data_IF_113547880006
#
_entry.id   IF_113547880006
#
_cell.length_a   1.000
_cell.length_b   1.000
_cell.length_c   1.000
_cell.angle_alpha   90.00
_cell.angle_beta   90.00
_cell.angle_gamma   90.00
#
_symmetry.space_group_name_H-M   'P 1'
#
loop_
_entity.id
_entity.type
_entity.pdbx_description
1 polymer ?
#
# COMPACT_ATOMS: atom_id res chain seq x y z
N UNK A 1 1.67 11.99 11.38
CA UNK A 1 1.01 10.80 12.15
C UNK A 1 0.80 10.14 12.39
N UNK A 2 -0.11 10.28 13.55
CA UNK A 2 -0.04 9.19 14.74
C UNK A 2 -1.53 7.99 14.26
N UNK A 3 -0.74 7.08 14.35
CA UNK A 3 -2.04 5.67 13.50
C UNK A 3 -2.05 5.14 14.70
N UNK A 4 -3.55 4.69 14.95
CA UNK A 4 -3.96 4.18 16.31
C UNK A 4 -4.18 2.63 15.81
N UNK A 5 -4.64 1.55 16.75
CA UNK A 5 -4.77 0.50 16.56
C UNK A 5 -5.99 0.09 15.53
N UNK A 6 -6.88 0.63 15.10
CA UNK A 6 -8.03 0.46 14.21
C UNK A 6 -7.48 0.82 12.75
N UNK A 7 -6.46 2.05 12.61
CA UNK A 7 -6.14 2.33 11.41
C UNK A 7 -5.03 1.04 11.33
N UNK A 8 -3.88 0.47 11.79
CA UNK A 8 -3.32 -0.80 11.50
C UNK A 8 -4.36 -1.64 10.94
N UNK A 9 -5.27 -2.10 11.73
CA UNK A 9 -6.22 -2.94 11.12
C UNK A 9 -6.24 -2.87 10.26
N UNK A 10 -6.85 -1.57 9.57
CA UNK A 10 -7.64 -1.01 8.32
C UNK A 10 -6.41 -1.42 6.86
N UNK A 11 -5.19 -1.19 7.69
CA UNK A 11 -4.02 -1.33 6.69
C UNK A 11 -3.63 -2.65 5.94
N UNK A 12 -3.41 -3.28 7.60
CA UNK A 12 -3.30 -4.65 7.18
C UNK A 12 -4.30 -5.63 6.32
N UNK A 13 -5.80 -5.16 5.81
CA UNK A 13 -6.47 -5.85 5.36
C UNK A 13 -6.21 -5.33 3.81
N UNK A 14 -5.51 -4.35 3.60
CA UNK A 14 -5.52 -3.57 2.60
C UNK A 14 -3.93 -4.67 2.02
N UNK A 15 -3.12 -4.35 2.71
CA UNK A 15 -2.11 -4.68 2.65
C UNK A 15 -1.44 -6.41 2.06
N UNK A 16 -2.67 -6.94 2.87
CA UNK A 16 -3.06 -8.43 3.07
C UNK A 16 -3.76 -9.51 1.62
N UNK A 17 -4.14 -8.36 1.09
CA UNK A 17 -4.67 -8.66 -0.15
C UNK A 17 -4.27 -7.98 -1.87
N UNK A 18 -3.15 -7.10 -1.34
CA UNK A 18 -2.28 -6.26 -2.61
C UNK A 18 -0.86 -6.64 -2.47
N UNK A 19 0.00 -7.52 -1.18
CA UNK A 19 1.11 -7.88 -1.32
C UNK A 19 1.37 -9.03 -1.30
N UNK A 20 2.47 -9.12 -1.83
CA UNK A 20 3.15 -11.15 -1.56
C UNK A 20 3.23 -10.75 -0.30
N UNK A 21 3.29 -12.07 0.62
CA UNK A 21 3.20 -12.52 2.13
C UNK A 21 5.15 -12.43 2.33
N UNK A 22 5.21 -11.73 3.24
CA UNK A 22 6.76 -11.45 3.92
C UNK A 22 7.91 -11.23 2.71
N UNK A 23 7.22 -10.02 2.10
CA UNK A 23 8.31 -9.28 1.20
C UNK A 23 8.33 -7.73 1.56
N UNK A 24 8.94 -6.97 1.03
CA UNK A 24 9.58 -5.54 1.46
C UNK A 24 7.97 -4.94 0.68
N UNK A 25 7.23 -5.52 -0.26
CA UNK A 25 6.21 -4.96 -0.90
C UNK A 25 4.80 -4.52 0.11
N UNK A 26 4.98 -5.66 1.24
CA UNK A 26 3.68 -5.35 2.31
C UNK A 26 4.08 -3.69 2.95
N UNK A 27 5.49 -3.16 3.02
CA UNK A 27 5.48 -1.87 3.82
C UNK A 27 5.09 -1.16 2.29
N UNK A 28 5.82 -1.20 1.14
CA UNK A 28 5.41 -0.42 0.05
C UNK A 28 4.12 -0.04 -0.02
N UNK A 29 2.99 -1.33 0.25
CA UNK A 29 1.63 -1.31 -0.10
C UNK A 29 1.19 -0.23 1.01
N UNK A 30 1.67 -0.25 2.17
CA UNK A 30 1.06 0.46 3.63
C UNK A 30 1.62 2.08 3.20
N UNK A 31 2.95 2.16 3.22
CA UNK A 31 3.46 3.67 3.02
C UNK A 31 2.46 3.93 1.69
N UNK A 32 2.09 3.73 0.45
CA UNK A 32 1.60 4.05 -0.67
C UNK A 32 0.07 4.83 0.23
N UNK A 33 -0.83 3.64 0.73
CA UNK A 33 -2.24 4.09 1.37
C UNK A 33 -1.74 5.92 2.14
N UNK A 34 -0.38 5.42 3.25
CA UNK A 34 -0.66 6.68 3.95
C UNK A 34 -0.26 7.94 3.51
N UNK A 35 0.16 7.29 2.10
CA UNK A 35 0.75 9.21 0.83
C UNK A 35 -0.37 9.37 0.75
N UNK A 36 -1.88 8.13 0.29
CA UNK A 36 -3.18 9.16 0.05
C UNK A 36 -3.82 9.60 1.06
N UNK A 37 -3.60 9.42 2.66
CA UNK A 37 -4.19 9.65 3.36
C UNK A 37 -3.28 11.43 3.95
N UNK A 38 -2.44 11.30 3.77
CA UNK A 38 -1.83 12.76 3.32
C UNK A 38 -2.12 13.64 1.86
N UNK A 39 -2.26 13.46 0.79
CA UNK A 39 -2.62 13.90 -0.36
C UNK A 39 -4.34 14.22 -0.09
N UNK A 40 -4.00 15.85 -0.42
CA UNK A 40 -5.33 16.50 -0.70
C UNK A 40 -6.87 15.72 -1.58
N UNK A 41 -5.91 15.03 -2.57
CA UNK A 41 -6.37 14.10 -3.51
C UNK A 41 -7.62 12.93 -3.09
N UNK A 42 -7.43 12.53 -1.64
CA UNK A 42 -7.82 11.35 -1.09
C UNK A 42 -8.60 11.41 0.13
N UNK A 43 -8.91 11.02 0.78
CA UNK A 43 -10.48 10.74 2.14
C UNK A 43 -8.55 11.39 2.91
N UNK A 44 -8.83 12.03 4.03
CA UNK A 44 -7.96 12.46 5.19
C UNK A 44 -7.66 11.50 6.34
N UNK A 45 -8.03 9.80 5.98
CA UNK A 45 -7.98 9.18 6.93
C UNK A 45 -7.65 7.96 6.35
N UNK A 46 -7.05 6.83 7.65
CA UNK A 46 -6.79 5.23 6.86
C UNK A 46 -8.02 4.31 6.30
N UNK A 47 -9.29 4.53 7.06
CA UNK A 47 -10.53 3.66 6.79
C UNK A 47 -11.01 4.54 5.46
N UNK A 48 -11.29 6.26 5.30
CA UNK A 48 -11.82 6.63 4.29
C UNK A 48 -10.72 6.07 3.14
N UNK A 49 -9.54 6.05 3.05
CA UNK A 49 -8.86 5.62 1.97
C UNK A 49 -8.88 4.00 1.49
N UNK A 50 -8.87 3.40 2.64
CA UNK A 50 -9.15 1.66 2.25
C UNK A 50 -10.61 1.36 2.13
N UNK A 51 -11.17 1.70 2.49
CA UNK A 51 -12.20 1.25 1.79
C UNK A 51 -13.72 2.37 0.54
N UNK A 52 -12.58 3.19 0.20
CA UNK A 52 -12.92 3.72 -1.12
C UNK A 52 -13.32 3.46 -2.01
N UNK A 53 -14.76 3.55 -2.49
CA UNK A 53 -15.50 2.06 -4.24
C UNK A 53 -14.56 2.44 -5.05
N UNK A 54 -13.98 1.16 -5.18
CA UNK A 54 -13.30 1.17 -6.73
C UNK A 54 -11.68 1.53 -6.60
N UNK A 55 -11.30 1.77 -5.04
CA UNK A 55 -9.71 1.79 -5.14
C UNK A 55 -8.73 0.66 -4.80
N UNK A 56 -9.57 -0.30 -4.23
CA UNK A 56 -8.37 -1.37 -3.64
C UNK A 56 -9.57 -2.71 -4.14
N UNK A 57 -9.73 -3.62 -5.16
CA UNK A 57 -10.65 -4.25 -5.72
C UNK A 57 -10.73 -5.75 -5.00
N UNK A 58 -9.57 -5.71 -4.32
CA UNK A 58 -9.17 -6.81 -3.49
C UNK A 58 -10.05 -7.07 -2.41
N UNK A 59 -10.26 -5.80 -1.37
CA UNK A 59 -10.78 -5.74 -0.52
C UNK A 59 -12.02 -5.54 -0.78
N UNK A 60 -13.27 -5.55 -1.63
CA UNK A 60 -14.73 -6.11 -1.99
C UNK A 60 -14.41 -7.67 -2.46
N UNK A 61 -13.57 -8.17 -3.13
CA UNK A 61 -13.81 -9.55 -3.59
C UNK A 61 -13.58 -10.56 -2.75
N UNK A 62 -12.13 -10.20 -2.12
CA UNK A 62 -11.94 -11.26 -1.12
C UNK A 62 -12.56 -10.85 0.65
N UNK A 63 -12.90 -9.71 0.65
CA UNK A 63 -13.35 -9.36 1.91
C UNK A 63 -11.96 -10.00 3.33
N UNK A 64 -11.04 -9.07 3.32
CA UNK A 64 -10.33 -9.81 4.71
C UNK A 64 -10.58 -9.48 5.78
N UNK A 65 -9.72 -10.71 6.60
CA UNK A 65 -9.31 -10.57 7.77
C UNK A 65 -8.58 -9.94 8.33
N UNK A 66 -8.48 -9.15 9.33
CA UNK A 66 -7.32 -8.40 10.43
C UNK A 66 -6.17 -9.61 10.43
N UNK A 67 -5.33 -9.62 9.65
CA UNK A 67 -4.16 -10.41 10.26
C UNK A 67 -3.36 -9.53 11.16
N UNK A 68 -3.05 -10.29 12.27
CA UNK A 68 -2.17 -9.37 14.06
C UNK A 68 -1.33 -9.76 13.41
N UNK A 69 -0.52 -10.93 12.67
CA UNK A 69 0.98 -10.56 12.82
C UNK A 69 1.10 -9.60 11.76
N UNK A 70 0.70 -9.64 10.73
CA UNK A 70 0.70 -8.09 9.53
C UNK A 70 0.62 -6.63 10.01
N UNK A 71 -0.30 -6.69 11.54
CA UNK A 71 -0.66 -5.51 11.67
C UNK A 71 1.07 -5.10 12.99
N UNK A 72 1.61 -6.48 13.19
CA UNK A 72 3.10 -6.13 14.14
C UNK A 72 4.06 -6.30 12.96
N UNK A 73 4.41 -6.49 12.35
CA UNK A 73 5.45 -6.45 10.89
C UNK A 73 4.96 -4.99 10.43
N UNK A 74 3.84 -4.24 10.37
CA UNK A 74 3.45 -2.73 9.61
C UNK A 74 3.79 -1.96 10.66
N UNK A 75 4.32 -1.90 12.03
CA UNK A 75 4.57 -1.46 12.78
C UNK A 75 6.65 -1.08 13.19
N UNK A 76 6.92 -1.83 12.10
CA UNK A 76 8.59 -1.78 12.39
C UNK A 76 8.38 -0.40 11.69
N UNK A 77 9.20 0.60 11.85
CA UNK A 77 9.43 2.32 11.67
C UNK A 77 10.74 1.81 10.77
N UNK A 78 11.27 1.08 11.00
CA UNK A 78 12.75 1.19 10.05
C UNK A 78 12.54 0.81 8.63
N UNK A 79 11.65 -0.45 8.40
CA UNK A 79 11.16 -0.90 7.34
C UNK A 79 10.16 -0.27 6.42
N UNK A 80 8.95 1.05 7.26
CA UNK A 80 8.29 1.51 6.98
C UNK A 80 9.19 2.62 6.02
N UNK A 81 10.47 3.58 6.67
CA UNK A 81 11.28 4.16 6.29
C UNK A 81 11.76 3.73 5.08
N UNK A 82 12.63 2.93 4.74
CA UNK A 82 12.64 2.19 3.47
C UNK A 82 11.84 2.21 2.79
N UNK A 83 10.86 1.93 2.84
CA UNK A 83 9.72 1.88 1.72
C UNK A 83 9.51 3.13 1.29
N UNK A 84 9.43 3.95 2.29
CA UNK A 84 9.28 5.63 1.75
C UNK A 84 10.40 5.82 0.79
N UNK A 85 11.74 5.72 1.32
CA UNK A 85 13.06 5.50 0.17
C UNK A 85 12.52 5.47 -0.74
N UNK A 86 11.91 4.05 -1.04
CA UNK A 86 11.91 3.57 -2.44
C UNK A 86 10.50 3.96 -3.01
N UNK A 87 9.86 4.58 -3.06
CA UNK A 87 7.97 4.69 -3.30
C UNK A 87 8.04 5.99 -3.34
N UNK A 88 8.53 6.91 -2.36
CA UNK A 88 9.19 8.53 -2.11
C UNK A 88 6.99 8.55 -1.29
N UNK A 89 6.72 9.84 -2.23
CA UNK A 89 5.55 10.14 -2.21
C UNK A 89 4.04 9.67 -2.85
N UNK A 90 4.62 8.57 -3.87
CA UNK A 90 4.01 7.72 -4.73
C UNK A 90 2.23 6.94 -4.42
N UNK A 91 1.06 7.14 -4.63
CA UNK A 91 -0.52 7.19 -4.25
C UNK A 91 -0.58 5.57 -5.24
N UNK A 92 -0.01 5.03 -5.66
CA UNK A 92 -0.54 4.42 -6.63
C UNK A 92 0.20 2.79 -7.13
N UNK A 93 -0.31 2.27 -7.51
CA UNK A 93 0.84 0.95 -7.86
C UNK A 93 -0.14 0.05 -8.82
N UNK A 94 0.56 -0.93 -9.39
CA UNK A 94 -0.04 -1.90 -11.21
C UNK A 94 0.83 -3.09 -10.08
N UNK A 95 0.43 -4.63 -10.50
CA UNK A 95 0.77 -5.29 -10.28
C UNK A 95 1.56 -5.97 -11.84
N UNK A 96 2.61 -7.39 -11.11
CA UNK A 96 3.25 -7.67 -12.51
C UNK A 96 2.73 -7.61 -13.89
N UNK A 97 1.63 -8.17 -13.86
CA UNK A 97 0.36 -8.54 -15.16
C UNK A 97 0.48 -7.36 -16.12
N UNK A 98 1.05 -5.78 -15.33
CA UNK A 98 1.16 -4.50 -15.88
C UNK A 98 2.68 -4.20 -15.91
N UNK A 99 3.61 -4.72 -16.01
CA UNK A 99 4.85 -4.93 -15.86
C UNK A 99 5.52 -3.80 -17.38
N UNK A 100 5.09 -4.30 -18.47
CA UNK A 100 5.11 -3.37 -19.68
C UNK A 100 4.91 -1.68 -19.21
N UNK A 101 3.89 -1.25 -18.58
CA UNK A 101 3.85 -0.25 -18.26
C UNK A 101 4.93 0.71 -17.37
N UNK A 102 5.34 -0.55 -16.33
CA UNK A 102 6.90 -0.12 -15.49
C UNK A 102 7.55 0.33 -16.30
N UNK A 103 8.39 -0.63 -17.34
CA UNK A 103 9.41 -0.54 -18.35
C UNK A 103 9.41 0.65 -19.10
N UNK A 104 8.05 1.34 -19.25
CA UNK A 104 8.11 2.63 -20.14
C UNK A 104 7.92 3.93 -19.15
N UNK A 105 7.54 3.53 -18.01
CA UNK A 105 7.15 4.70 -16.70
C UNK A 105 8.50 4.99 -15.65
N UNK A 106 9.15 3.48 -16.05
CA UNK A 106 10.23 3.97 -14.86
C UNK A 106 10.57 3.60 -13.57
N UNK A 107 8.96 3.25 -13.36
CA UNK A 107 8.37 3.31 -11.73
C UNK A 107 9.32 2.07 -10.62
N UNK A 108 9.89 2.50 -9.45
CA UNK A 108 10.16 1.82 -9.25
C UNK A 108 9.33 0.42 -8.22
N UNK A 109 10.43 -0.78 -8.11
CA UNK A 109 9.34 -2.32 -6.82
C UNK A 109 10.33 -2.04 -6.12
N UNK A 110 9.42 -2.73 -5.04
CA UNK A 110 10.26 -2.42 -3.78
C UNK A 110 10.22 -4.19 -3.55
N UNK A 111 10.12 -5.25 -4.69
CA UNK A 111 10.21 -6.59 -4.22
C UNK A 111 9.93 -6.99 -6.07
N UNK A 112 10.65 -7.98 -6.53
CA UNK A 112 10.50 -8.36 -7.69
C UNK A 112 8.81 -9.51 -7.86
N UNK A 113 8.69 -9.54 -6.87
CA UNK A 113 6.88 -10.97 -6.77
C UNK A 113 5.97 -9.20 -6.63
N UNK A 114 6.33 -8.00 -6.32
CA UNK A 114 5.87 -7.17 -5.57
C UNK A 114 4.67 -6.31 -6.85
N UNK A 115 4.24 -4.97 -6.34
CA UNK A 115 3.87 -4.31 -7.48
C UNK A 115 4.49 -3.06 -7.61
N UNK A 116 4.33 -2.23 -8.90
CA UNK A 116 5.44 -0.83 -9.19
C UNK A 116 4.94 0.25 -9.07
N UNK A 117 5.38 0.97 -7.98
CA UNK A 117 4.45 2.49 -7.94
C UNK A 117 4.52 3.80 -8.49
N UNK A 118 3.77 4.41 -8.76
CA UNK A 118 3.23 5.55 -9.92
C UNK A 118 2.74 6.81 -8.99
N UNK A 119 3.13 7.87 -9.34
CA UNK A 119 2.36 8.95 -8.98
C UNK A 119 0.68 8.94 -9.61
N UNK A 120 -0.25 10.39 -9.04
CA UNK A 120 -1.83 9.60 -9.22
C UNK A 120 -2.35 9.52 -10.48
N UNK A 121 -1.57 10.66 -11.10
CA UNK A 121 -1.77 11.25 -12.68
C UNK A 121 -1.11 10.03 -13.73
N UNK A 122 -0.15 9.55 -13.72
CA UNK A 122 0.34 8.58 -14.51
C UNK A 122 -0.39 6.68 -14.94
#
# INVERSE_FOLDING_TARGET
MTLTPADYAHLSKVVKVEAAPNTMDEYCVAVSVLNRVRSPKFPGNVSGVVYSPGQYEGMWRNRPYVDYALVQRLQDRTKMLSAYSIIGDRTDFKGQSMLQYRIASQDPMCDTRGNFYHYYWQ
#
